data_IF_541563927165
#
_entry.id   IF_541563927165
#
_cell.length_a   1.000
_cell.length_b   1.000
_cell.length_c   1.000
_cell.angle_alpha   90.00
_cell.angle_beta   90.00
_cell.angle_gamma   90.00
#
_symmetry.space_group_name_H-M   'P 1'
#
loop_
_entity.id
_entity.type
_entity.pdbx_description
1 polymer ?
#
# COMPACT_ATOMS: atom_id res chain seq x y z
N UNK A 1 -6.78 -17.89 -0.58
CA UNK A 1 -7.79 -18.63 -1.87
C UNK A 1 -6.09 -18.66 -2.69
N UNK A 2 -6.01 -19.73 -3.41
CA UNK A 2 -4.80 -20.35 -4.11
C UNK A 2 -5.17 -19.44 -5.26
N UNK A 3 -4.57 -18.57 -6.56
CA UNK A 3 -5.08 -17.95 -7.58
C UNK A 3 -3.84 -17.98 -8.61
N UNK A 4 -3.91 -18.38 -9.66
CA UNK A 4 -2.94 -18.47 -10.59
C UNK A 4 -3.70 -17.39 -11.99
N UNK A 5 -2.77 -16.03 -11.99
CA UNK A 5 -2.84 -15.24 -13.06
C UNK A 5 -1.85 -15.15 -14.11
N UNK A 6 -2.83 -15.24 -15.36
CA UNK A 6 -1.73 -15.18 -16.84
C UNK A 6 -2.01 -14.41 -17.31
N UNK A 7 -0.97 -13.38 -17.92
CA UNK A 7 -0.70 -12.50 -17.75
C UNK A 7 0.25 -12.13 -19.02
N UNK A 8 0.22 -11.21 -19.76
CA UNK A 8 1.60 -10.83 -21.20
C UNK A 8 3.03 -11.28 -20.22
N UNK A 9 3.65 -12.01 -21.09
CA UNK A 9 4.93 -12.43 -20.04
C UNK A 9 5.82 -11.16 -19.87
N UNK A 10 5.79 -9.83 -20.23
CA UNK A 10 6.98 -8.94 -19.82
C UNK A 10 6.17 -8.23 -18.75
N UNK A 11 4.79 -8.83 -18.57
CA UNK A 11 4.27 -7.82 -17.11
C UNK A 11 4.62 -8.56 -15.75
N UNK A 12 4.78 -7.54 -14.85
CA UNK A 12 4.99 -7.92 -13.28
C UNK A 12 3.40 -8.11 -12.57
N UNK A 13 3.38 -8.75 -11.69
CA UNK A 13 2.39 -8.48 -11.15
C UNK A 13 2.28 -8.76 -9.48
N UNK A 14 1.29 -7.41 -8.88
CA UNK A 14 1.44 -7.49 -7.69
C UNK A 14 0.01 -7.77 -7.26
N UNK A 15 -0.10 -8.95 -5.67
CA UNK A 15 -1.52 -9.72 -5.42
C UNK A 15 -1.01 -10.06 -3.96
N UNK A 16 -2.69 -9.65 -3.80
CA UNK A 16 -2.68 -10.27 -2.28
C UNK A 16 -1.78 -11.79 -2.31
N UNK A 17 -1.30 -11.67 -1.14
CA UNK A 17 -0.95 -12.96 -0.71
C UNK A 17 0.49 -13.35 -1.25
N UNK A 18 1.01 -14.17 -0.98
CA UNK A 18 2.43 -14.92 -1.35
C UNK A 18 2.90 -15.48 -2.36
N UNK A 19 3.89 -15.24 -3.38
CA UNK A 19 4.08 -15.29 -4.71
C UNK A 19 4.74 -16.95 -4.26
N UNK A 20 4.09 -17.90 -5.35
CA UNK A 20 5.10 -19.26 -4.95
C UNK A 20 5.61 -19.99 -6.09
N UNK A 21 5.57 -19.42 -7.24
CA UNK A 21 6.18 -19.51 -8.48
C UNK A 21 7.63 -18.71 -9.06
N UNK A 22 8.07 -17.92 -8.11
CA UNK A 22 9.35 -17.24 -8.37
C UNK A 22 10.62 -17.75 -9.40
N UNK A 23 10.64 -18.84 -9.64
CA UNK A 23 11.26 -19.48 -10.66
C UNK A 23 11.06 -19.49 -11.83
N UNK A 24 9.84 -19.64 -11.87
CA UNK A 24 9.16 -19.42 -13.33
C UNK A 24 8.41 -17.85 -13.84
N UNK A 25 8.55 -16.99 -13.15
CA UNK A 25 8.07 -15.71 -13.36
C UNK A 25 9.18 -14.49 -13.21
N UNK A 26 9.92 -14.93 -12.35
CA UNK A 26 10.97 -13.75 -11.98
C UNK A 26 12.48 -14.09 -12.84
N UNK A 27 13.37 -13.33 -13.44
CA UNK A 27 14.79 -13.78 -13.78
C UNK A 27 15.84 -14.39 -12.54
N UNK A 28 16.60 -14.43 -12.84
CA UNK A 28 17.52 -14.74 -11.41
C UNK A 28 17.63 -13.53 -10.95
N UNK A 29 18.44 -12.38 -11.90
CA UNK A 29 18.54 -11.22 -10.75
C UNK A 29 17.27 -10.71 -10.23
N UNK A 30 16.02 -10.62 -10.92
CA UNK A 30 14.48 -10.68 -9.45
C UNK A 30 14.43 -11.02 -8.59
N UNK A 31 15.07 -12.47 -8.66
CA UNK A 31 14.83 -13.46 -7.35
C UNK A 31 16.19 -13.12 -6.34
N UNK A 32 17.40 -12.67 -6.88
CA UNK A 32 18.54 -12.22 -5.83
C UNK A 32 18.13 -10.91 -5.68
N UNK A 33 17.59 -9.89 -5.82
CA UNK A 33 17.22 -9.02 -5.28
C UNK A 33 16.19 -8.97 -4.67
N UNK A 34 14.78 -9.74 -5.11
CA UNK A 34 14.04 -10.34 -4.11
C UNK A 34 14.37 -10.84 -2.65
N UNK A 35 15.47 -11.68 -2.63
CA UNK A 35 16.07 -12.06 -1.37
C UNK A 35 16.78 -11.18 -0.79
N UNK A 36 17.26 -10.61 -1.27
CA UNK A 36 18.23 -9.49 -0.77
C UNK A 36 16.82 -8.24 0.03
N UNK A 37 15.85 -8.10 -0.94
CA UNK A 37 14.44 -6.75 0.07
C UNK A 37 14.22 -7.61 1.49
N UNK A 38 14.29 -9.31 1.49
CA UNK A 38 13.27 -9.43 2.55
C UNK A 38 14.18 -9.95 3.91
N UNK A 39 15.32 -8.97 3.66
CA UNK A 39 16.66 -8.81 4.69
C UNK A 39 16.72 -7.40 5.12
N UNK A 40 16.33 -6.42 3.79
CA UNK A 40 16.74 -5.22 3.88
C UNK A 40 16.05 -4.33 4.68
N UNK A 41 16.67 -3.39 5.09
CA UNK A 41 15.98 -2.38 6.34
C UNK A 41 15.82 -1.24 5.59
N UNK A 42 16.25 -1.08 4.00
CA UNK A 42 15.67 0.27 3.16
C UNK A 42 15.35 -0.60 1.89
N UNK A 43 14.68 0.05 1.29
CA UNK A 43 13.77 -0.28 -0.09
C UNK A 43 15.57 -0.77 -1.38
N UNK A 44 15.33 -1.89 -1.87
CA UNK A 44 15.75 -2.77 -2.55
C UNK A 44 15.18 -2.61 -4.13
N UNK A 45 16.03 -2.00 -4.78
CA UNK A 45 15.08 -2.26 -6.21
C UNK A 45 14.92 -3.44 -6.72
N UNK A 46 13.97 -4.11 -7.11
CA UNK A 46 14.00 -5.55 -7.69
C UNK A 46 13.60 -5.55 -8.92
N UNK A 47 12.72 -4.58 -9.65
CA UNK A 47 12.53 -4.05 -11.17
C UNK A 47 12.86 -2.93 -11.40
N UNK A 48 13.81 -2.42 -11.89
CA UNK A 48 14.51 -1.19 -12.21
C UNK A 48 13.67 -0.14 -13.35
N UNK A 49 13.65 1.29 -12.89
CA UNK A 49 13.43 2.04 -14.06
C UNK A 49 13.87 1.82 -15.40
N UNK A 50 15.24 1.46 -15.64
CA UNK A 50 15.45 1.02 -17.02
C UNK A 50 14.96 -0.42 -18.05
N UNK A 51 14.70 -1.21 -16.83
CA UNK A 51 14.10 -2.80 -17.26
C UNK A 51 12.85 -2.16 -17.49
N UNK A 52 11.47 -1.50 -16.23
CA UNK A 52 10.33 -1.12 -17.12
C UNK A 52 10.07 -0.08 -17.94
N UNK A 53 11.71 0.77 -18.27
CA UNK A 53 11.18 1.24 -19.81
C UNK A 53 11.58 0.26 -20.94
N UNK A 54 12.90 -0.67 -20.90
CA UNK A 54 12.60 -1.45 -21.70
C UNK A 54 11.33 -2.42 -22.24
N UNK A 55 11.32 -2.29 -21.02
CA UNK A 55 9.51 -3.58 -20.99
C UNK A 55 8.32 -2.93 -22.01
N UNK A 56 8.51 -1.42 -22.12
CA UNK A 56 7.64 -0.82 -22.66
C UNK A 56 7.92 -0.15 -24.10
N UNK A 57 8.90 -0.43 -24.65
CA UNK A 57 9.48 -0.42 -25.84
C UNK A 57 9.16 -1.66 -26.75
N UNK A 58 8.48 -2.56 -26.59
CA UNK A 58 7.86 -3.89 -27.47
C UNK A 58 7.13 -4.74 -26.38
N UNK A 59 6.09 -5.04 -26.87
CA UNK A 59 5.57 -6.09 -26.31
C UNK A 59 5.84 -7.32 -26.38
N UNK A 60 5.88 -7.68 -25.37
CA UNK A 60 6.55 -9.49 -25.38
C UNK A 60 5.24 -10.29 -25.84
N UNK A 61 5.62 -11.35 -26.86
CA UNK A 61 5.05 -12.65 -27.17
C UNK A 61 5.07 -13.25 -26.51
N UNK A 62 4.03 -14.19 -25.95
CA UNK A 62 3.60 -15.08 -24.77
C UNK A 62 2.71 -14.45 -23.85
N UNK A 63 3.33 -15.53 -22.88
CA UNK A 63 2.40 -15.20 -21.27
C UNK A 63 3.40 -15.51 -20.22
N UNK A 64 3.37 -15.36 -19.05
CA UNK A 64 3.17 -16.34 -17.68
C UNK A 64 2.39 -16.05 -17.15
N UNK A 65 1.92 -17.55 -16.22
CA UNK A 65 1.43 -17.80 -14.87
C UNK A 65 1.47 -17.51 -13.88
N UNK A 66 1.40 -16.60 -13.16
CA UNK A 66 1.77 -16.28 -11.29
C UNK A 66 0.69 -16.90 -10.54
N UNK A 67 1.41 -17.87 -9.72
CA UNK A 67 0.78 -18.13 -8.57
C UNK A 67 0.89 -17.89 -7.18
N UNK A 68 -0.32 -17.22 -6.80
CA UNK A 68 -0.54 -16.98 -5.24
C UNK A 68 -1.41 -17.46 -4.39
N UNK A 69 -0.61 -17.69 -3.16
CA UNK A 69 -1.50 -17.76 -1.85
C UNK A 69 -2.07 -17.13 -0.74
N UNK A 70 -3.15 -17.00 -0.91
CA UNK A 70 -3.74 -16.03 0.60
C UNK A 70 -4.23 -16.87 1.61
N UNK A 71 -3.90 -16.50 2.66
CA UNK A 71 -4.96 -17.61 3.96
C UNK A 71 -5.34 -16.01 4.63
N UNK A 72 -6.74 -16.37 5.66
CA UNK A 72 -7.30 -15.65 6.39
C UNK A 72 -7.42 -14.39 5.74
N UNK A 73 -7.94 -14.15 4.56
CA UNK A 73 -8.67 -12.99 4.28
C UNK A 73 -9.67 -12.93 3.42
N UNK A 74 -10.66 -12.04 3.59
CA UNK A 74 -12.11 -11.80 3.23
C UNK A 74 -12.24 -11.87 1.39
N UNK A 75 -11.49 -11.47 1.22
CA UNK A 75 -11.28 -11.56 -0.59
C UNK A 75 -9.64 -10.77 -1.22
N UNK A 76 -9.66 -10.47 -2.70
CA UNK A 76 -8.22 -10.82 -3.73
C UNK A 76 -8.33 -10.11 -4.43
N UNK A 77 -7.58 -8.97 -4.85
CA UNK A 77 -7.09 -8.05 -5.49
C UNK A 77 -5.63 -8.52 -6.37
N UNK A 78 -5.52 -7.88 -7.56
CA UNK A 78 -4.30 -7.99 -8.42
C UNK A 78 -4.15 -6.75 -9.24
N UNK A 79 -2.75 -6.54 -9.52
CA UNK A 79 -2.78 -5.50 -10.55
C UNK A 79 -1.05 -6.32 -11.24
N UNK A 80 -1.19 -5.89 -12.64
CA UNK A 80 -0.09 -6.43 -13.19
C UNK A 80 -0.01 -5.19 -14.70
N UNK A 81 1.41 -5.02 -14.67
CA UNK A 81 1.65 -3.85 -15.80
C UNK A 81 3.28 -4.37 -16.59
N UNK A 82 3.22 -4.04 -17.81
CA UNK A 82 4.86 -3.93 -18.49
C UNK A 82 5.72 -2.32 -17.97
N UNK A 83 4.83 -1.79 -17.15
CA UNK A 83 5.59 -0.10 -16.55
C UNK A 83 5.81 -0.10 -15.28
N UNK A 84 5.48 -1.52 -13.95
CA UNK A 84 5.95 -1.68 -12.89
C UNK A 84 7.09 -1.67 -12.72
N UNK A 85 7.78 -0.76 -12.14
CA UNK A 85 9.22 -0.77 -10.95
C UNK A 85 8.67 -1.26 -9.72
N UNK A 86 9.70 -1.84 -9.54
CA UNK A 86 9.15 -2.49 -8.26
C UNK A 86 10.34 -2.35 -7.27
N UNK A 87 10.24 -2.17 -5.69
CA UNK A 87 10.91 -2.37 -5.01
C UNK A 87 10.12 -2.79 -3.53
N UNK A 88 11.53 -3.20 -2.35
CA UNK A 88 11.11 -3.71 -1.40
C UNK A 88 11.53 -3.66 -0.40
N UNK A 89 11.08 -4.02 0.80
CA UNK A 89 11.99 -3.75 2.07
C UNK A 89 11.60 -4.66 3.10
N UNK A 90 12.07 -5.27 4.19
CA UNK A 90 12.11 -5.62 5.26
C UNK A 90 11.53 -5.12 6.87
N UNK A 91 10.70 -5.22 7.38
CA UNK A 91 10.00 -4.60 8.17
C UNK A 91 9.65 -5.91 9.22
N UNK A 92 10.11 -5.95 10.53
CA UNK A 92 9.75 -6.45 11.63
C UNK A 92 8.73 -6.23 12.38
N UNK A 93 7.68 -6.73 12.72
CA UNK A 93 6.53 -6.95 13.46
C UNK A 93 6.36 -8.14 14.23
N UNK A 94 6.51 -7.76 15.86
CA UNK A 94 5.63 -9.21 16.37
C UNK A 94 6.43 -10.40 16.20
N UNK A 95 7.83 -10.62 16.02
CA UNK A 95 8.83 -11.79 16.37
C UNK A 95 8.37 -12.28 14.89
N UNK A 96 7.46 -11.49 13.63
CA UNK A 96 7.13 -12.08 11.88
C UNK A 96 8.18 -10.80 11.22
N UNK A 97 8.68 -11.20 10.07
CA UNK A 97 9.06 -10.54 8.75
C UNK A 97 8.10 -10.32 7.85
N UNK A 98 7.48 -8.72 8.23
CA UNK A 98 6.67 -8.32 6.60
C UNK A 98 7.48 -7.76 6.06
N UNK A 99 7.10 -8.56 4.50
CA UNK A 99 7.53 -7.73 3.04
C UNK A 99 6.92 -6.88 2.48
N UNK A 100 7.42 -5.17 2.97
CA UNK A 100 6.61 -4.04 2.24
C UNK A 100 7.29 -3.97 0.78
N UNK A 101 6.17 -3.88 0.06
CA UNK A 101 6.92 -3.52 -1.23
C UNK A 101 5.73 -2.54 -2.20
N UNK A 102 6.85 -1.51 -3.27
CA UNK A 102 5.27 -1.00 -4.12
C UNK A 102 5.72 -0.96 -5.25
N UNK A 103 4.50 -0.82 -5.97
CA UNK A 103 4.57 -1.27 -7.32
C UNK A 103 4.55 0.23 -8.31
N UNK A 104 5.22 0.57 -8.94
CA UNK A 104 4.77 1.74 -9.77
C UNK A 104 5.09 2.52 -11.44
N UNK A 105 4.57 2.96 -11.88
CA UNK A 105 5.24 3.16 -13.21
C UNK A 105 6.20 4.50 -12.95
N UNK A 106 6.92 4.53 -14.48
CA UNK A 106 8.04 5.95 -14.03
C UNK A 106 7.35 6.91 -14.15
N UNK A 107 5.74 7.30 -14.15
CA UNK A 107 6.17 8.49 -14.28
C UNK A 107 5.28 8.98 -12.47
N UNK A 108 5.37 7.93 -11.60
CA UNK A 108 5.62 8.10 -10.01
C UNK A 108 6.97 8.38 -9.92
N UNK A 109 7.79 8.35 -10.62
CA UNK A 109 9.10 8.77 -10.19
C UNK A 109 9.24 10.72 -10.15
N UNK A 110 10.40 10.72 -8.85
CA UNK A 110 11.04 10.33 -8.08
C UNK A 110 10.30 10.54 -6.73
N UNK A 111 8.90 10.44 -6.51
CA UNK A 111 8.26 10.56 -5.64
C UNK A 111 8.32 9.28 -4.87
N UNK A 112 7.40 8.26 -5.63
CA UNK A 112 7.28 6.79 -5.26
C UNK A 112 8.62 6.25 -4.47
N UNK A 113 9.85 6.15 -5.53
CA UNK A 113 10.83 5.68 -5.36
C UNK A 113 11.30 6.06 -3.79
N UNK A 114 11.01 7.32 -4.03
CA UNK A 114 11.72 7.92 -2.30
C UNK A 114 10.96 7.67 -1.06
N UNK A 115 9.66 6.95 -0.84
CA UNK A 115 8.69 7.70 -0.41
C UNK A 115 7.83 6.26 -0.13
N UNK A 116 7.46 5.85 -0.93
CA UNK A 116 6.26 4.57 -0.94
C UNK A 116 6.84 3.69 0.58
N UNK A 117 7.33 2.72 -0.33
CA UNK A 117 8.30 1.41 0.36
C UNK A 117 8.52 2.06 2.06
N UNK A 118 9.35 2.83 1.82
CA UNK A 118 9.14 3.30 3.45
C UNK A 118 8.12 3.99 4.15
N UNK A 119 6.77 4.42 3.94
CA UNK A 119 5.50 4.24 4.31
C UNK A 119 4.89 3.23 4.41
N UNK A 120 4.69 2.15 3.71
CA UNK A 120 4.48 1.22 3.97
C UNK A 120 5.13 0.50 4.93
N UNK A 121 6.05 0.44 5.12
CA UNK A 121 6.85 -0.03 6.10
C UNK A 121 6.59 0.92 8.03
N UNK A 122 6.75 2.25 7.59
CA UNK A 122 6.26 3.06 8.72
C UNK A 122 5.03 2.55 9.00
N UNK A 123 3.99 2.14 8.63
CA UNK A 123 2.67 2.07 8.68
C UNK A 123 2.46 1.10 9.41
N UNK A 124 2.55 0.03 8.96
CA UNK A 124 2.71 -1.40 9.33
C UNK A 124 3.76 -1.66 10.72
N UNK A 125 4.43 -0.82 10.90
CA UNK A 125 5.53 -0.43 12.21
C UNK A 125 4.28 0.23 12.99
N UNK A 126 4.00 1.36 12.41
CA UNK A 126 3.04 2.03 13.77
C UNK A 126 1.93 1.81 14.10
N UNK A 127 1.32 1.06 13.57
CA UNK A 127 -0.33 0.80 13.44
C UNK A 127 -0.11 -0.50 14.32
N UNK A 128 0.60 -1.49 14.06
CA UNK A 128 1.42 -2.60 15.31
C UNK A 128 1.47 -2.23 16.40
N UNK A 129 2.30 -0.89 16.72
CA UNK A 129 2.65 0.16 17.90
C UNK A 129 1.37 -0.17 18.86
N UNK A 130 0.33 0.85 17.82
CA UNK A 130 -1.25 1.27 18.76
C UNK A 130 -1.70 0.25 18.79
N UNK A 131 -2.07 -0.66 18.29
CA UNK A 131 -3.20 -1.82 17.63
C UNK A 131 -2.55 -3.32 18.01
N UNK A 132 -2.67 -3.99 16.91
CA UNK A 132 -2.25 -5.57 17.21
C UNK A 132 -1.11 -5.70 16.21
N UNK A 133 -0.41 -6.58 16.60
CA UNK A 133 0.52 -6.77 15.41
C UNK A 133 0.39 -7.65 14.31
N UNK A 134 0.98 -6.91 12.71
CA UNK A 134 0.53 -6.92 11.37
C UNK A 134 0.83 -8.57 11.19
N UNK A 135 -0.36 -9.41 10.98
CA UNK A 135 -0.30 -10.78 10.93
C UNK A 135 -0.37 -11.54 9.89
N UNK A 136 0.02 -10.59 8.36
CA UNK A 136 0.17 -10.89 7.06
C UNK A 136 1.77 -10.89 6.82
N UNK A 137 2.21 -11.73 5.70
CA UNK A 137 3.36 -12.09 5.34
C UNK A 137 4.21 -10.86 4.04
N UNK A 138 3.01 -10.19 3.91
CA UNK A 138 3.53 -8.79 2.90
C UNK A 138 2.48 -7.98 3.00
N UNK A 139 2.91 -6.75 2.95
CA UNK A 139 2.48 -4.97 2.16
C UNK A 139 2.57 -4.65 1.34
N UNK A 140 1.32 -4.42 0.52
CA UNK A 140 1.66 -3.56 -0.97
C UNK A 140 0.90 -2.59 -1.48
N UNK A 141 1.92 -1.46 -1.33
CA UNK A 141 1.16 -0.31 -2.30
C UNK A 141 1.15 -0.40 -4.01
N UNK A 142 0.39 -0.23 -4.33
CA UNK A 142 0.50 -0.02 -6.29
C UNK A 142 -0.10 1.29 -6.57
N UNK A 143 0.58 2.06 -6.91
CA UNK A 143 0.29 3.29 -7.78
C UNK A 143 -1.02 3.07 -8.69
N UNK A 144 -2.37 4.14 -8.44
CA UNK A 144 -2.98 4.30 -9.21
C UNK A 144 -3.52 5.79 -9.47
N UNK A 145 -4.12 6.10 -10.78
CA UNK A 145 -4.72 7.18 -10.93
C UNK A 145 -5.77 7.74 -9.88
N UNK A 146 -5.40 8.85 -8.76
CA UNK A 146 -6.46 9.66 -8.52
C UNK A 146 -7.25 8.64 -7.28
N UNK A 147 -6.91 7.28 -7.04
CA UNK A 147 -8.00 6.73 -6.13
C UNK A 147 -6.75 5.94 -4.43
N UNK A 148 -7.84 6.06 -3.98
CA UNK A 148 -7.34 4.70 -2.35
C UNK A 148 -8.52 4.05 -2.74
N UNK A 149 -7.89 2.78 -2.30
CA UNK A 149 -8.56 2.00 -2.21
C UNK A 149 -7.71 0.46 -1.60
N UNK A 150 -8.30 -0.27 -0.54
CA UNK A 150 -8.17 -1.34 0.52
C UNK A 150 -8.32 -2.59 -0.03
N UNK A 151 -7.31 -3.62 -0.11
CA UNK A 151 -7.93 -4.93 0.01
C UNK A 151 -6.30 -5.32 0.91
N UNK A 152 -6.84 -6.66 1.22
CA UNK A 152 -5.75 -7.63 1.91
C UNK A 152 -4.45 -7.66 1.47
N UNK A 153 -3.28 -7.02 2.38
CA UNK A 153 -2.24 -6.83 1.47
C UNK A 153 -2.33 -6.24 0.55
N UNK A 154 -2.59 -5.81 0.18
CA UNK A 154 -2.23 -5.06 -0.91
C UNK A 154 -3.66 -3.78 -0.82
N UNK A 155 -2.61 -2.73 -1.02
CA UNK A 155 -3.52 -1.08 -1.61
C UNK A 155 -3.31 -0.89 -2.77
N UNK A 156 -4.31 0.23 -2.99
CA UNK A 156 -3.78 1.29 -4.52
C UNK A 156 -4.04 2.38 -4.08
N UNK A 157 -3.03 3.27 -4.62
CA UNK A 157 -2.42 4.94 -4.00
C UNK A 157 -2.54 5.51 -5.00
N UNK A 158 -3.28 6.89 -5.02
CA UNK A 158 -2.57 7.81 -5.96
C UNK A 158 -1.54 8.96 -5.53
N UNK A 159 -1.36 9.54 -6.42
CA UNK A 159 -0.28 10.54 -5.83
C UNK A 159 1.07 10.52 -7.10
N UNK A 160 1.43 11.47 -8.38
CA UNK A 160 2.05 11.67 -9.07
C UNK A 160 2.82 13.59 -8.79
N UNK A 161 4.32 13.20 -9.27
CA UNK A 161 4.97 14.19 -9.35
C UNK A 161 4.26 15.09 -10.36
N UNK A 162 4.72 16.17 -10.90
CA UNK A 162 4.96 17.25 -12.09
C UNK A 162 5.33 16.10 -13.11
N UNK A 163 5.67 16.55 -14.58
CA UNK A 163 6.10 15.61 -15.83
C UNK A 163 7.22 16.03 -15.97
N UNK A 164 7.92 17.28 -15.45
CA UNK A 164 9.37 17.31 -15.22
C UNK A 164 9.89 16.72 -13.91
N UNK A 165 9.18 16.23 -13.09
CA UNK A 165 9.67 14.90 -12.16
C UNK A 165 9.55 15.92 -10.34
N UNK A 166 8.74 17.19 -10.50
CA UNK A 166 8.86 18.19 -9.64
C UNK A 166 7.61 18.20 -8.56
N UNK A 167 7.29 18.36 -7.41
CA UNK A 167 6.24 17.86 -6.51
C UNK A 167 6.20 18.99 -5.70
N UNK A 168 4.98 19.18 -5.22
CA UNK A 168 4.58 20.74 -4.10
C UNK A 168 4.18 19.63 -3.00
N UNK A 169 5.12 19.88 -1.43
CA UNK A 169 4.73 19.81 -0.20
C UNK A 169 3.22 18.86 -0.03
N UNK A 170 2.19 19.69 -0.51
CA UNK A 170 0.89 19.10 -0.73
C UNK A 170 0.70 17.82 -1.17
N UNK A 171 1.53 17.63 -2.69
CA UNK A 171 1.25 16.02 -3.14
C UNK A 171 2.38 15.30 -2.71
N UNK A 172 3.26 15.47 -1.89
CA UNK A 172 4.00 14.93 -1.34
C UNK A 172 3.50 13.74 -0.20
N UNK A 173 2.98 14.95 0.91
CA UNK A 173 2.51 14.80 2.15
C UNK A 173 0.69 13.92 1.75
N UNK A 174 -0.28 14.29 0.70
CA UNK A 174 -1.06 13.85 0.17
C UNK A 174 -0.43 12.37 -0.10
N UNK A 175 -0.01 12.06 -0.96
CA UNK A 175 0.58 10.69 -1.23
C UNK A 175 1.32 9.51 -0.15
N UNK A 176 1.72 10.45 0.85
CA UNK A 176 2.04 9.67 2.16
C UNK A 176 1.02 9.43 2.73
N UNK A 177 0.09 10.60 2.60
CA UNK A 177 -1.31 10.14 3.46
C UNK A 177 -2.38 9.11 3.42
N UNK A 178 -2.45 8.95 1.57
CA UNK A 178 -3.23 8.07 0.95
C UNK A 178 -2.67 6.49 0.88
N UNK A 179 -1.03 6.12 1.39
CA UNK A 179 -0.70 5.06 1.70
C UNK A 179 -0.85 4.84 2.66
N UNK A 180 -0.54 5.53 4.08
CA UNK A 180 -0.93 5.37 5.85
C UNK A 180 -2.33 4.87 6.12
N UNK A 181 -3.88 5.70 4.78
CA UNK A 181 -4.46 5.36 5.53
C UNK A 181 -4.78 3.71 4.52
N UNK A 182 -4.72 3.53 3.48
CA UNK A 182 -5.10 2.29 2.90
C UNK A 182 -4.33 1.38 3.67
N UNK A 183 -3.12 1.53 3.72
CA UNK A 183 -2.19 0.43 4.69
C UNK A 183 -2.91 0.04 5.53
N UNK A 184 -3.47 1.06 6.63
CA UNK A 184 -4.01 1.16 7.78
C UNK A 184 -5.22 0.22 7.64
N UNK A 185 -6.04 0.10 6.49
CA UNK A 185 -7.31 -0.59 6.70
C UNK A 185 -6.41 -2.28 6.49
N UNK A 186 -5.69 -2.48 6.49
CA UNK A 186 -4.99 -3.94 6.87
C UNK A 186 -5.07 -4.46 8.51
N UNK A 187 -5.81 -3.71 8.88
CA UNK A 187 -5.99 -3.76 10.50
C UNK A 187 -7.29 -3.45 10.62
N UNK A 188 -7.86 -2.79 10.01
CA UNK A 188 -9.48 -2.17 10.29
C UNK A 188 -9.68 -2.27 8.74
N UNK A 189 -10.66 -3.04 8.15
CA UNK A 189 -11.10 -4.14 8.79
C UNK A 189 -10.54 -5.34 8.24
N UNK A 190 -9.60 -5.88 7.89
CA UNK A 190 -8.93 -6.96 7.24
C UNK A 190 -8.58 -8.05 8.61
N UNK A 191 -7.63 -7.17 9.50
CA UNK A 191 -7.05 -7.91 10.51
C UNK A 191 -8.26 -8.36 11.64
N UNK A 192 -8.69 -7.07 11.78
CA UNK A 192 -9.79 -6.54 13.14
C UNK A 192 -10.91 -6.47 12.23
N UNK A 193 -11.71 -7.60 12.02
CA UNK A 193 -12.72 -7.60 11.09
C UNK A 193 -14.23 -6.91 11.61
N UNK A 194 -14.77 -5.92 11.04
CA UNK A 194 -15.96 -5.56 11.37
C UNK A 194 -16.86 -6.03 9.87
N UNK A 195 -18.08 -5.81 10.02
CA UNK A 195 -19.36 -5.33 8.75
C UNK A 195 -19.04 -4.12 8.44
N UNK A 196 -18.52 -3.37 7.41
CA UNK A 196 -17.98 -2.39 7.20
C UNK A 196 -19.22 -1.81 6.34
N UNK A 197 -20.46 -2.84 5.96
CA UNK A 197 -21.23 -1.97 4.85
C UNK A 197 -21.96 -1.29 6.24
N UNK A 198 -22.58 -1.63 7.27
CA UNK A 198 -23.18 -1.43 8.09
C UNK A 198 -22.66 -0.73 9.13
N UNK A 199 -21.54 -0.60 9.29
CA UNK A 199 -20.99 0.04 10.96
C UNK A 199 -19.48 0.39 10.27
N UNK A 200 -19.35 1.46 8.90
CA UNK A 200 -18.19 2.13 8.56
C UNK A 200 -17.58 2.80 9.26
N UNK A 201 -18.17 3.33 10.26
CA UNK A 201 -16.98 4.11 11.72
C UNK A 201 -15.90 2.96 12.45
N UNK A 202 -16.69 1.50 12.29
CA UNK A 202 -15.35 0.55 12.54
C UNK A 202 -14.25 0.65 11.80
N UNK A 203 -14.37 0.95 10.20
CA UNK A 203 -13.79 0.90 9.51
C UNK A 203 -12.84 1.98 8.82
N UNK A 204 -13.50 3.18 9.08
CA UNK A 204 -13.02 4.48 8.78
C UNK A 204 -12.61 5.13 9.55
N UNK A 205 -13.26 5.05 10.77
CA UNK A 205 -13.07 5.82 12.02
C UNK A 205 -11.80 5.47 12.53
N UNK A 206 -12.00 4.69 13.11
CA UNK A 206 -10.92 3.70 13.64
C UNK A 206 -9.63 3.78 12.91
N UNK A 207 -9.64 3.85 11.45
CA UNK A 207 -8.18 3.67 10.60
C UNK A 207 -7.87 5.21 10.77
N UNK A 208 -8.84 6.24 10.10
CA UNK A 208 -8.54 7.14 10.72
C UNK A 208 -7.57 8.25 11.85
N UNK A 209 -8.18 7.50 13.03
CA UNK A 209 -7.51 7.97 14.59
C UNK A 209 -5.97 7.09 14.00
N UNK A 210 -6.19 5.73 13.67
CA UNK A 210 -4.64 5.64 13.90
C UNK A 210 -3.77 5.89 12.94
N UNK A 211 -3.94 6.41 11.52
CA UNK A 211 -3.61 7.57 10.10
C UNK A 211 -2.58 8.77 11.02
N UNK A 212 -4.06 9.30 11.77
CA UNK A 212 -3.59 10.88 12.31
C UNK A 212 -1.96 10.44 13.51
N UNK A 213 -2.32 9.55 13.99
CA UNK A 213 -0.81 9.07 14.97
C UNK A 213 0.19 9.05 14.33
N UNK A 214 0.03 8.19 13.16
CA UNK A 214 1.07 7.67 12.60
C UNK A 214 1.82 8.34 11.72
N UNK A 215 0.80 9.45 11.20
CA UNK A 215 1.34 10.85 10.25
C UNK A 215 1.96 11.53 11.03
N UNK A 216 1.80 11.75 12.44
CA UNK A 216 2.49 12.75 13.52
C UNK A 216 3.87 11.77 13.94
N UNK A 217 3.90 10.66 13.94
CA UNK A 217 5.08 9.45 14.12
C UNK A 217 6.01 10.06 13.00
N UNK A 218 5.39 9.81 11.46
CA UNK A 218 6.12 10.42 10.50
C UNK A 218 7.01 11.16 10.34
N UNK A 219 6.41 12.31 10.68
CA UNK A 219 6.96 14.19 10.86
C UNK A 219 5.91 14.63 11.66
N UNK A 220 6.65 15.29 12.95
CA UNK A 220 6.26 15.95 13.51
C UNK A 220 5.98 17.05 13.35
N UNK A 221 5.63 17.76 12.18
CA UNK A 221 4.96 18.48 11.87
C UNK A 221 4.15 18.34 10.23
N UNK A 222 3.73 17.34 10.66
CA UNK A 222 2.63 16.29 9.32
C UNK A 222 1.32 17.35 8.70
N UNK A 223 1.03 17.68 8.08
CA UNK A 223 -0.41 18.91 7.46
C UNK A 223 -1.62 18.17 7.78
N UNK A 224 -1.08 16.84 8.80
CA UNK A 224 -2.69 15.89 8.50
C UNK A 224 -4.35 17.20 9.03
N UNK A 225 -5.23 16.63 8.07
CA UNK A 225 -6.69 16.90 8.22
C UNK A 225 -7.29 15.92 9.34
N UNK A 226 -6.71 14.55 9.00
CA UNK A 226 -7.03 13.84 10.03
C UNK A 226 -6.80 14.16 11.66
N UNK A 227 -6.40 15.00 12.48
CA UNK A 227 -6.38 15.56 13.91
C UNK A 227 -6.01 16.79 13.70
N UNK A 228 -5.43 17.51 14.84
CA UNK A 228 -5.87 16.80 16.53
C UNK A 228 -7.44 16.73 16.41
N UNK A 229 -8.11 16.29 17.73
CA UNK A 229 -9.18 16.19 18.00
C UNK A 229 -10.48 17.68 17.96
N UNK A 230 -9.48 19.03 18.02
CA UNK A 230 -10.26 20.08 17.88
C UNK A 230 -10.78 20.63 16.80
N UNK A 231 -10.71 19.92 15.49
CA UNK A 231 -11.09 19.69 14.63
C UNK A 231 -12.17 19.65 13.95
N UNK A 232 -12.82 18.89 15.69
CA UNK A 232 -14.50 18.24 15.35
C UNK A 232 -15.23 19.59 16.00
N UNK A 233 -14.90 20.40 16.48
CA UNK A 233 -15.28 21.51 16.67
C UNK A 233 -16.43 22.21 16.38
N UNK A 234 -16.42 22.70 14.99
CA UNK A 234 -17.06 23.09 14.02
C UNK A 234 -18.28 22.15 13.98
N UNK A 235 -18.07 20.41 13.72
CA UNK A 235 -18.77 19.88 13.37
C UNK A 235 -19.80 19.29 14.79
N UNK A 236 -19.12 19.77 15.88
CA UNK A 236 -20.15 19.72 17.03
C UNK A 236 -20.90 20.94 17.18
N UNK A 237 -20.79 22.04 16.93
CA UNK A 237 -21.00 23.75 17.09
C UNK A 237 -22.43 23.67 16.12
N UNK A 238 -22.03 22.53 14.99
CA UNK A 238 -23.44 22.72 13.90
C UNK A 238 -24.72 22.25 14.29
N UNK A 239 -25.72 22.67 13.26
CA UNK A 239 -27.08 22.36 13.45
C UNK A 239 -27.54 20.63 13.68
N UNK A 240 -27.77 20.58 15.12
CA UNK A 240 -28.15 19.26 15.66
C UNK A 240 -29.32 18.50 14.99
N UNK A 241 -30.15 18.87 13.95
CA UNK A 241 -31.27 18.42 12.78
C UNK A 241 -30.68 18.38 12.16
N UNK A 242 -29.55 18.52 12.12
CA UNK A 242 -28.14 18.08 10.33
C UNK A 242 -27.06 17.44 10.07
N UNK A 243 -26.95 17.33 11.76
CA UNK A 243 -25.74 16.22 12.20
C UNK A 243 -26.33 14.95 12.99
N UNK A 244 -26.13 13.68 11.61
CA UNK A 244 -26.27 12.59 12.52
C UNK A 244 -24.99 11.54 13.40
N UNK A 245 -25.69 11.10 14.42
CA UNK A 245 -25.07 10.02 15.16
C UNK A 245 -23.63 9.75 14.11
N UNK A 246 -22.55 9.63 14.94
CA UNK A 246 -21.05 9.30 14.24
C UNK A 246 -21.33 7.66 14.14
N UNK A 247 -21.68 6.79 15.30
CA UNK A 247 -22.12 5.32 15.06
C UNK A 247 -23.27 5.60 14.56
N UNK A 248 -23.24 5.61 13.06
CA UNK A 248 -24.53 5.34 12.29
C UNK A 248 -24.05 4.58 11.07
N UNK A 249 -25.29 3.72 9.97
CA UNK A 249 -24.72 3.18 9.24
C UNK A 249 -24.59 4.57 7.96
N UNK A 250 -23.93 4.33 7.32
CA UNK A 250 -23.82 4.75 5.95
C UNK A 250 -24.43 4.62 4.73
#
# INVERSE_FOLDING_TARGET
YKVAITVPSDHIVASTGTLQNESAVLTATQRERLSRARMAREPVMIVTEEEAREAEKKKATGTKTWVFHAKNVRDFAFASSRKFIWDGMNQPVGGNNVLCMSFYPKEGNPLWEKYSTKVVAHTVKTYSKFTVDYTYPVCISVHTDRIGMEYPMISFNGGRPEKDGTYSERTKYGMIGVIIHEVGHNFFPMIINSDERQWTWMDEGLNTFVQYLTEQEWDHDYPSRRGPARHIVDYMKGDKSRIEPIMTNS
#
